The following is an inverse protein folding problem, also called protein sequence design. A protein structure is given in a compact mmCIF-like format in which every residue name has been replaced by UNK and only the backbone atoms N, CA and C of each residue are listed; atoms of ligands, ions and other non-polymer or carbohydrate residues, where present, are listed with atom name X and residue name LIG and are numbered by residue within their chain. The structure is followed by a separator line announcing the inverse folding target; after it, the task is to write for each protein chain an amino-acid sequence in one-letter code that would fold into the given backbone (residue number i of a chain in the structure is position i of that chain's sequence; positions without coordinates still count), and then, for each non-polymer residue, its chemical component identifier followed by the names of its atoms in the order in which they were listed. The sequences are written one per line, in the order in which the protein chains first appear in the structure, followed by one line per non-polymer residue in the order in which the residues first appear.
data_IF_580216168846
#
_entry.id   IF_580216168846
#
_cell.length_a   1.000
_cell.length_b   1.000
_cell.length_c   1.000
_cell.angle_alpha   90.00
_cell.angle_beta   90.00
_cell.angle_gamma   90.00
#
_symmetry.space_group_name_H-M   'P 1'
#
loop_
_entity.id
_entity.type
_entity.pdbx_description
1 polymer ?
#
# COMPACT_ATOMS: atom_id res chain seq x y z
N UNK A 1 -3.82 -39.19 48.87
CA UNK A 1 -4.70 -38.70 48.81
C UNK A 1 -4.74 -38.11 47.20
N UNK A 2 -5.56 -38.64 46.45
CA UNK A 2 -5.22 -38.72 44.91
C UNK A 2 -5.89 -37.03 44.43
N UNK A 3 -5.09 -36.30 44.26
CA UNK A 3 -5.96 -34.78 43.21
C UNK A 3 -6.27 -35.24 41.91
N UNK A 4 -7.77 -34.85 41.80
CA UNK A 4 -8.25 -35.32 40.45
C UNK A 4 -7.70 -34.45 39.48
N UNK A 5 -7.09 -35.40 38.42
CA UNK A 5 -6.31 -34.87 36.85
C UNK A 5 -7.15 -34.17 36.63
N UNK A 6 -8.68 -33.98 36.23
CA UNK A 6 -9.82 -33.87 35.41
C UNK A 6 -10.08 -32.33 34.93
N UNK A 7 -9.92 -31.57 36.26
CA UNK A 7 -10.10 -30.11 36.61
C UNK A 7 -8.76 -29.63 36.37
N UNK A 8 -7.73 -29.49 36.13
CA UNK A 8 -6.09 -29.31 35.65
C UNK A 8 -6.19 -29.70 34.31
N UNK A 9 -6.56 -30.22 33.33
CA UNK A 9 -6.72 -30.13 31.84
C UNK A 9 -7.50 -29.35 31.54
N UNK A 10 -9.28 -28.80 32.12
CA UNK A 10 -10.32 -28.17 31.64
C UNK A 10 -9.55 -26.93 31.84
N UNK A 11 -9.17 -26.61 33.16
CA UNK A 11 -8.45 -25.13 33.14
C UNK A 11 -7.79 -24.91 32.31
N UNK A 12 -6.98 -26.05 32.05
CA UNK A 12 -5.53 -25.16 30.70
C UNK A 12 -6.07 -25.29 29.30
N UNK A 13 -7.31 -25.94 29.12
CA UNK A 13 -7.78 -25.62 27.84
C UNK A 13 -8.62 -24.63 27.81
N UNK A 14 -9.34 -23.84 28.89
CA UNK A 14 -10.05 -22.79 28.76
C UNK A 14 -8.52 -21.17 28.94
N UNK A 15 -7.58 -21.64 29.45
CA UNK A 15 -6.79 -20.32 29.40
C UNK A 15 -5.82 -20.59 27.82
N UNK A 16 -6.32 -21.69 27.20
CA UNK A 16 -5.86 -21.89 26.24
C UNK A 16 -6.64 -21.38 24.54
N UNK A 17 -7.66 -21.65 25.21
CA UNK A 17 -9.71 -20.72 24.42
C UNK A 17 -9.11 -19.18 24.93
N UNK A 18 -9.06 -18.79 26.17
CA UNK A 18 -8.77 -17.21 25.57
C UNK A 18 -7.34 -17.01 24.81
N UNK A 19 -6.51 -17.23 25.19
CA UNK A 19 -5.48 -17.07 24.39
C UNK A 19 -5.61 -16.75 22.82
N UNK A 20 -6.42 -18.19 22.74
CA UNK A 20 -6.59 -17.73 21.09
C UNK A 20 -7.31 -16.71 20.70
N UNK A 21 -8.34 -16.81 21.61
CA UNK A 21 -9.45 -15.67 21.39
C UNK A 21 -9.21 -14.36 21.03
N UNK A 22 -8.27 -14.09 22.22
CA UNK A 22 -7.33 -12.73 21.92
C UNK A 22 -6.64 -12.47 20.56
N UNK A 23 -6.23 -13.85 20.05
CA UNK A 23 -5.36 -13.68 18.91
C UNK A 23 -5.98 -13.41 17.67
N UNK A 24 -7.65 -14.02 17.79
CA UNK A 24 -8.35 -13.99 16.43
C UNK A 24 -9.00 -12.12 16.40
N UNK A 25 -9.39 -11.39 18.15
CA UNK A 25 -9.17 -10.14 17.69
C UNK A 25 -8.67 -9.63 17.58
N UNK A 26 -7.35 -9.47 18.04
CA UNK A 26 -6.22 -8.91 17.43
C UNK A 26 -5.73 -9.26 16.13
N UNK A 27 -6.17 -10.04 15.25
CA UNK A 27 -5.84 -10.28 13.94
C UNK A 27 -6.69 -9.59 13.14
N UNK A 28 -7.99 -8.94 13.86
CA UNK A 28 -9.28 -8.67 12.86
C UNK A 28 -8.94 -7.34 13.49
N UNK A 29 -8.62 -6.57 14.24
CA UNK A 29 -8.28 -5.02 14.89
C UNK A 29 -7.30 -4.74 13.79
N UNK A 30 -6.14 -5.79 13.32
CA UNK A 30 -5.11 -5.48 12.63
C UNK A 30 -5.43 -5.41 11.41
N UNK A 31 -5.98 -6.21 10.48
CA UNK A 31 -6.60 -6.54 9.11
C UNK A 31 -7.51 -4.70 8.89
N UNK A 32 -8.14 -4.95 10.22
CA UNK A 32 -9.25 -3.59 9.82
C UNK A 32 -8.29 -2.22 9.80
N UNK A 33 -7.59 -2.03 10.46
CA UNK A 33 -6.53 -0.89 10.85
C UNK A 33 -5.55 -0.84 9.07
N UNK A 34 -5.41 -2.01 8.44
CA UNK A 34 -3.99 -1.91 7.50
C UNK A 34 -4.85 -1.49 6.63
N UNK A 35 -6.89 -2.30 6.16
CA UNK A 35 -7.71 -1.14 5.19
C UNK A 35 -7.69 -0.29 5.47
N UNK A 36 -7.73 0.72 6.51
CA UNK A 36 -7.87 1.81 6.95
C UNK A 36 -6.71 2.68 6.20
N UNK A 37 -5.50 2.22 6.21
CA UNK A 37 -4.17 2.82 5.93
C UNK A 37 -3.96 2.55 4.54
N UNK A 38 -4.45 1.68 4.07
CA UNK A 38 -4.23 1.52 2.60
C UNK A 38 -5.13 2.37 1.53
N UNK A 39 -6.21 2.15 2.15
CA UNK A 39 -6.83 3.64 1.36
C UNK A 39 -6.87 4.96 1.76
N UNK A 40 -6.09 5.24 3.10
CA UNK A 40 -5.32 6.51 2.90
C UNK A 40 -4.12 6.46 2.16
N UNK A 41 -3.62 5.75 2.27
CA UNK A 41 -2.37 5.53 1.36
C UNK A 41 -2.28 5.85 0.06
N UNK A 42 -3.62 5.26 -0.73
CA UNK A 42 -4.12 5.20 -2.46
C UNK A 42 -5.06 6.59 -2.59
N UNK A 43 -5.61 7.07 -1.53
CA UNK A 43 -5.94 8.14 -1.80
C UNK A 43 -5.05 9.43 -1.94
N UNK A 44 -3.97 9.45 -0.74
CA UNK A 44 -2.79 10.34 -0.84
C UNK A 44 -1.79 10.13 -2.15
N UNK A 45 -1.83 8.82 -2.56
CA UNK A 45 -0.88 8.87 -3.85
C UNK A 45 -1.57 9.06 -5.01
N UNK A 46 -3.01 9.35 -5.20
CA UNK A 46 -3.67 9.83 -6.00
C UNK A 46 -3.78 11.26 -5.96
N UNK A 47 -3.40 12.04 -5.21
CA UNK A 47 -2.94 13.82 -5.23
C UNK A 47 -1.41 13.69 -5.52
N UNK A 48 -0.60 12.74 -5.85
CA UNK A 48 0.76 12.62 -6.51
C UNK A 48 0.62 12.18 -7.49
N UNK A 49 0.01 12.14 -8.20
CA UNK A 49 0.56 12.23 -9.84
C UNK A 49 0.93 12.95 -10.34
N UNK A 50 2.02 13.14 -11.06
CA UNK A 50 3.04 13.91 -11.21
C UNK A 50 2.12 14.21 -12.46
N UNK A 51 1.38 16.25 -11.97
CA UNK A 51 1.22 16.73 -13.23
C UNK A 51 2.06 16.82 -13.55
N UNK A 52 2.47 15.80 -15.17
CA UNK A 52 3.13 16.03 -16.10
C UNK A 52 2.31 17.55 -16.60
N UNK A 53 2.22 18.41 -16.58
CA UNK A 53 1.97 19.51 -17.12
C UNK A 53 2.51 19.31 -18.36
N UNK A 54 1.96 19.12 -19.49
CA UNK A 54 2.92 18.75 -20.34
C UNK A 54 3.87 19.70 -20.38
N UNK A 55 5.10 19.99 -20.34
CA UNK A 55 6.07 20.47 -20.46
C UNK A 55 6.23 20.85 -21.88
N UNK A 56 5.26 21.77 -22.57
CA UNK A 56 5.37 22.26 -24.08
C UNK A 56 6.96 22.84 -24.30
N UNK A 57 7.10 22.02 -25.06
CA UNK A 57 9.09 22.39 -25.00
C UNK A 57 8.69 23.71 -25.78
N UNK A 58 9.47 24.35 -24.95
CA UNK A 58 9.71 25.74 -25.45
C UNK A 58 10.66 26.52 -26.11
N UNK A 59 11.27 25.34 -26.42
CA UNK A 59 12.86 25.20 -27.04
C UNK A 59 12.58 24.91 -28.15
N UNK A 60 12.89 25.45 -29.26
CA UNK A 60 13.22 25.13 -30.55
C UNK A 60 14.05 24.34 -30.96
N UNK A 61 15.47 24.20 -30.09
CA UNK A 61 16.76 23.25 -30.38
C UNK A 61 17.10 22.49 -28.96
N UNK A 62 17.05 21.11 -29.58
CA UNK A 62 17.89 19.56 -28.73
C UNK A 62 19.07 19.38 -29.23
N UNK A 63 20.21 20.49 -28.75
CA UNK A 63 21.04 19.78 -29.22
C UNK A 63 21.86 20.30 -30.47
N UNK A 64 22.06 20.01 -31.50
CA UNK A 64 22.47 20.35 -32.49
C UNK A 64 21.31 20.10 -33.40
N UNK A 65 20.16 19.97 -32.91
CA UNK A 65 18.97 19.75 -33.79
C UNK A 65 17.75 20.67 -33.14
N UNK A 66 17.26 21.49 -34.81
CA UNK A 66 16.14 21.90 -34.73
C UNK A 66 14.81 20.96 -34.24
N UNK A 67 14.11 22.12 -33.53
CA UNK A 67 12.40 20.76 -33.17
C UNK A 67 11.83 21.26 -34.49
N UNK A 68 11.20 20.52 -35.06
CA UNK A 68 9.92 20.90 -36.41
C UNK A 68 8.57 20.77 -35.76
N UNK A 69 8.37 19.28 -34.75
CA UNK A 69 7.48 18.81 -34.73
C UNK A 69 6.83 18.34 -33.21
N UNK A 70 6.19 18.54 -32.34
CA UNK A 70 6.22 17.95 -31.00
C UNK A 70 4.94 16.93 -31.20
N UNK A 71 5.08 15.24 -31.38
CA UNK A 71 4.14 14.25 -31.19
C UNK A 71 4.18 13.89 -29.65
N UNK A 72 2.99 13.28 -29.26
CA UNK A 72 3.00 12.75 -28.03
C UNK A 72 3.96 11.37 -27.54
N UNK A 73 4.28 10.98 -28.87
CA UNK A 73 5.27 9.67 -28.22
C UNK A 73 6.90 10.11 -29.24
N UNK A 74 7.01 10.89 -30.26
CA UNK A 74 7.82 11.04 -30.72
C UNK A 74 8.15 12.38 -31.32
N UNK A 75 9.90 12.78 -31.69
CA UNK A 75 10.05 14.41 -31.76
C UNK A 75 10.27 14.17 -33.60
N UNK A 76 10.03 15.74 -34.16
CA UNK A 76 10.63 15.42 -35.58
C UNK A 76 11.95 16.95 -35.50
N UNK A 77 12.91 15.84 -35.98
CA UNK A 77 14.52 16.78 -35.89
C UNK A 77 14.79 17.13 -37.23
N UNK A 78 15.60 18.32 -37.42
CA UNK A 78 15.98 18.86 -38.67
C UNK A 78 17.57 19.18 -38.06
N UNK A 79 18.38 18.26 -38.47
CA UNK A 79 19.97 18.85 -38.50
C UNK A 79 20.53 20.31 -38.87
#
# INVERSE_FOLDING_TARGET
MGIKPTTSKVEAAEEVAKSWFQVFQDVKANLAKARSQQKQQVDRCCSSVPSYSSCKLSEKWIGPYEVLEVLPNALKLKL
#
